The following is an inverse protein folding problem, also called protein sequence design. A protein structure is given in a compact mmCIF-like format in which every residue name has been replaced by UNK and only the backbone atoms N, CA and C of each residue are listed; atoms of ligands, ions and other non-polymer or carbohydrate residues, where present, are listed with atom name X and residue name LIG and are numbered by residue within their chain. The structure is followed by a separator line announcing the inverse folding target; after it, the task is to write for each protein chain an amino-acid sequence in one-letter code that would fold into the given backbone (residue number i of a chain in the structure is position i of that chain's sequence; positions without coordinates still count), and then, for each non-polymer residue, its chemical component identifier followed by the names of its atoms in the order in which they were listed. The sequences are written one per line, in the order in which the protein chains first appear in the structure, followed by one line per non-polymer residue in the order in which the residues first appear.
data_IF_490152123212
#
_entry.id   IF_490152123212
#
_cell.length_a   1.000
_cell.length_b   1.000
_cell.length_c   1.000
_cell.angle_alpha   90.00
_cell.angle_beta   90.00
_cell.angle_gamma   90.00
#
_symmetry.space_group_name_H-M   'P 1'
#
loop_
_entity.id
_entity.type
_entity.pdbx_description
1 polymer ?
#
# COMPACT_ATOMS: atom_id res chain seq x y z
N UNK A 1 -14.22 -19.81 6.63
CA UNK A 1 -14.36 -19.63 5.42
C UNK A 1 -13.08 -20.05 4.44
N UNK A 2 -12.83 -21.06 3.47
CA UNK A 2 -11.78 -21.36 2.98
C UNK A 2 -11.89 -20.07 1.76
N UNK A 3 -10.60 -19.27 1.58
CA UNK A 3 -10.71 -18.64 0.41
C UNK A 3 -10.73 -19.62 -1.25
N UNK A 4 -11.42 -18.68 -1.86
CA UNK A 4 -11.51 -19.85 -3.15
C UNK A 4 -10.39 -19.35 -4.53
N UNK A 5 -10.28 -17.90 -4.19
CA UNK A 5 -9.54 -17.33 -5.24
C UNK A 5 -8.74 -16.02 -4.25
N UNK A 6 -7.20 -15.84 -5.00
CA UNK A 6 -6.75 -14.69 -4.37
C UNK A 6 -7.21 -13.66 -4.74
N UNK A 7 -7.52 -12.71 -3.88
CA UNK A 7 -8.08 -11.32 -3.60
C UNK A 7 -7.18 -10.23 -4.10
N UNK A 8 -7.64 -9.20 -5.08
CA UNK A 8 -7.32 -8.16 -5.61
C UNK A 8 -7.11 -7.01 -4.47
N UNK A 9 -5.80 -6.38 -4.54
CA UNK A 9 -6.43 -5.19 -3.67
C UNK A 9 -4.94 -4.53 -4.42
N UNK A 10 -5.28 -3.18 -3.78
CA UNK A 10 -4.90 -1.80 -4.27
C UNK A 10 -3.78 -1.37 -3.00
N UNK A 11 -3.08 -0.83 -2.87
CA UNK A 11 -2.25 -0.34 -1.85
C UNK A 11 -2.00 1.30 -2.77
N UNK A 12 -1.79 2.73 -1.99
CA UNK A 12 -1.65 3.40 -2.35
C UNK A 12 -0.28 4.41 -1.02
N UNK A 13 1.01 4.42 -1.90
CA UNK A 13 2.17 5.46 -1.43
C UNK A 13 1.51 6.73 -1.97
N UNK A 14 1.61 7.60 -0.85
CA UNK A 14 0.64 8.86 -1.25
C UNK A 14 2.05 9.94 -0.88
N UNK A 15 1.91 10.66 -1.79
CA UNK A 15 2.98 12.13 -1.78
C UNK A 15 2.18 13.12 -1.87
N UNK A 16 2.55 14.12 -1.14
CA UNK A 16 2.07 15.60 -0.69
C UNK A 16 3.53 15.97 -0.88
N UNK A 17 3.92 17.08 -1.80
CA UNK A 17 5.06 17.31 -1.67
C UNK A 17 6.45 16.79 -1.81
N UNK A 18 7.36 16.90 -0.48
CA UNK A 18 8.42 15.84 -0.81
C UNK A 18 8.43 14.86 0.95
N UNK A 19 6.86 14.58 1.10
CA UNK A 19 6.48 13.74 2.00
C UNK A 19 5.94 12.35 1.85
N UNK A 20 5.79 11.21 1.84
CA UNK A 20 4.81 9.90 1.74
C UNK A 20 4.31 9.69 3.19
N UNK A 21 3.23 9.62 2.69
CA UNK A 21 2.40 9.07 3.98
C UNK A 21 2.66 7.59 4.23
N UNK A 22 2.87 7.34 5.45
CA UNK A 22 2.68 5.65 5.88
C UNK A 22 1.62 5.46 6.87
N UNK A 23 1.07 4.66 7.14
CA UNK A 23 0.03 4.03 7.96
C UNK A 23 0.05 3.30 8.92
N UNK A 24 -0.32 3.01 10.15
CA UNK A 24 -0.89 1.50 11.00
C UNK A 24 -2.25 1.14 10.98
N UNK A 25 -1.95 0.12 11.05
CA UNK A 25 -3.59 -1.10 10.60
C UNK A 25 -3.27 -2.28 11.47
N UNK A 26 -4.50 -1.98 12.80
CA UNK A 26 -4.44 -3.72 13.36
C UNK A 26 -4.19 -4.99 12.67
N UNK A 27 -4.07 -4.63 11.56
CA UNK A 27 -4.25 -6.13 10.34
C UNK A 27 -2.93 -6.64 10.60
N UNK A 28 -2.06 -5.61 10.47
CA UNK A 28 -0.99 -6.37 10.85
C UNK A 28 -0.05 -6.38 12.13
N UNK A 29 0.76 -7.86 12.05
CA UNK A 29 0.67 -8.64 13.35
C UNK A 29 1.44 -7.41 14.37
N UNK A 30 2.59 -6.69 13.63
CA UNK A 30 3.55 -6.41 14.20
C UNK A 30 4.09 -4.74 14.41
N UNK A 31 2.80 -4.17 14.11
CA UNK A 31 2.66 -2.97 14.19
C UNK A 31 3.57 -2.00 13.16
N UNK A 32 4.02 -2.22 12.21
CA UNK A 32 4.70 -1.40 11.52
C UNK A 32 4.10 -0.92 10.62
N UNK A 33 4.96 0.51 9.81
CA UNK A 33 4.10 1.12 8.94
C UNK A 33 3.69 0.52 7.94
N UNK A 34 2.97 0.63 7.02
CA UNK A 34 1.94 0.33 5.73
C UNK A 34 1.57 1.49 5.14
N UNK A 35 0.77 1.35 3.73
CA UNK A 35 0.51 2.07 3.47
C UNK A 35 -1.21 1.82 3.45
N UNK A 36 -2.09 2.72 3.22
CA UNK A 36 -3.48 2.56 2.69
C UNK A 36 -4.08 1.93 1.75
N UNK A 37 -5.17 0.79 1.63
CA UNK A 37 -5.41 0.42 0.41
C UNK A 37 -6.61 -0.48 0.75
N UNK A 38 -7.01 -1.62 -0.12
CA UNK A 38 -8.06 -2.33 0.41
C UNK A 38 -8.22 -3.09 -0.88
N UNK A 39 -9.32 -4.16 -1.12
CA UNK A 39 -10.04 -4.38 -2.25
C UNK A 39 -10.37 -3.78 -3.47
N UNK A 40 -10.09 -4.41 -4.56
CA UNK A 40 -10.87 -3.83 -6.01
C UNK A 40 -12.66 -4.90 -5.88
N UNK A 41 -13.56 -3.60 -5.85
CA UNK A 41 -14.63 -4.04 -5.76
C UNK A 41 -15.46 -4.12 -7.33
N UNK A 42 -15.93 -5.51 -7.44
CA UNK A 42 -16.48 -5.66 -8.90
C UNK A 42 -17.04 -4.38 -9.63
N UNK A 43 -16.61 -4.20 -10.92
CA UNK A 43 -17.20 -3.58 -12.22
C UNK A 43 -16.09 -1.93 -11.58
N UNK A 44 -15.03 -1.73 -10.64
CA UNK A 44 -14.06 -0.61 -10.71
C UNK A 44 -12.96 -1.21 -11.17
N UNK A 45 -12.35 0.13 -11.55
CA UNK A 45 -10.43 -0.41 -12.16
C UNK A 45 -10.06 -0.33 -10.97
N UNK A 46 -8.63 -1.12 -10.99
CA UNK A 46 -7.47 -0.63 -9.66
C UNK A 46 -6.92 0.71 -9.73
N UNK A 47 -7.27 1.52 -10.48
CA UNK A 47 -7.33 3.42 -9.62
C UNK A 47 -8.64 3.90 -9.49
N UNK A 48 -9.49 3.09 -9.77
CA UNK A 48 -11.06 3.35 -8.96
C UNK A 48 -10.73 3.16 -7.91
N UNK A 49 -10.48 1.95 -7.49
CA UNK A 49 -10.44 1.39 -5.77
C UNK A 49 -9.43 2.29 -5.12
N UNK A 50 -8.01 2.32 -5.66
CA UNK A 50 -7.20 3.22 -5.12
C UNK A 50 -7.54 4.85 -4.55
N UNK A 51 -8.14 5.26 -5.28
CA UNK A 51 -8.91 6.43 -5.22
C UNK A 51 -10.33 6.37 -4.08
N UNK A 52 -10.91 5.50 -4.22
CA UNK A 52 -12.32 5.02 -3.09
C UNK A 52 -11.18 4.77 -1.45
N UNK A 53 -10.60 3.83 -2.01
CA UNK A 53 -9.75 3.70 -0.69
C UNK A 53 -8.87 4.31 0.24
N UNK A 54 -8.19 5.56 -0.82
CA UNK A 54 -7.32 6.13 0.16
C UNK A 54 -8.36 7.46 0.59
N UNK A 55 -9.64 7.62 0.21
CA UNK A 55 -10.67 8.61 0.27
C UNK A 55 -10.93 7.63 1.90
N UNK A 56 -11.78 6.83 1.67
CA UNK A 56 -12.56 6.58 2.44
C UNK A 56 -11.47 5.90 4.29
N UNK A 57 -10.51 5.41 3.56
CA UNK A 57 -9.40 5.91 5.06
C UNK A 57 -8.67 6.87 5.46
N UNK A 58 -8.21 7.57 4.87
CA UNK A 58 -7.48 8.97 4.98
C UNK A 58 -7.85 9.93 5.04
N UNK A 59 -9.16 10.35 4.67
CA UNK A 59 -9.87 11.86 3.86
C UNK A 59 -9.01 12.55 2.53
N UNK A 60 -8.22 11.77 2.17
CA UNK A 60 -7.46 11.89 1.03
C UNK A 60 -8.08 12.19 -0.18
N UNK A 61 -8.03 13.07 -0.76
CA UNK A 61 -8.67 13.01 -2.79
C UNK A 61 -7.07 13.11 -3.12
N UNK A 62 -6.63 11.64 -3.66
CA UNK A 62 -5.99 11.42 -4.50
C UNK A 62 -5.75 11.22 -6.09
N UNK A 63 -4.75 11.37 -6.39
CA UNK A 63 -4.37 11.49 -8.47
C UNK A 63 -3.71 10.17 -8.12
N UNK A 64 -4.03 9.14 -9.21
CA UNK A 64 -3.26 7.89 -9.21
C UNK A 64 -2.02 8.30 -10.51
N UNK A 65 -0.78 8.38 -10.13
CA UNK A 65 0.58 8.83 -10.62
C UNK A 65 0.55 7.49 -11.87
N UNK A 66 1.16 6.59 -11.09
CA UNK A 66 1.99 5.23 -11.44
C UNK A 66 1.48 3.82 -11.17
N UNK A 67 1.66 2.95 -11.63
CA UNK A 67 1.52 1.51 -11.02
C UNK A 67 2.89 1.39 -10.75
N UNK A 68 3.59 1.24 -9.34
CA UNK A 68 4.52 1.44 -9.18
C UNK A 68 4.97 -0.53 -9.15
N UNK A 69 4.27 -1.60 -8.87
CA UNK A 69 4.48 -2.71 -7.86
C UNK A 69 3.31 -3.42 -8.20
N UNK A 70 3.76 -4.81 -8.37
CA UNK A 70 2.77 -5.39 -8.37
C UNK A 70 3.05 -7.08 -7.80
N UNK A 71 2.36 -7.23 -6.61
CA UNK A 71 3.42 -8.26 -5.80
C UNK A 71 2.12 -9.04 -5.28
N UNK A 72 2.54 -10.50 -4.80
CA UNK A 72 1.65 -11.17 -3.83
C UNK A 72 1.77 -11.60 -2.14
N UNK A 73 0.99 -11.77 -1.55
CA UNK A 73 1.50 -12.35 -0.02
C UNK A 73 0.38 -13.39 -0.03
N UNK A 74 1.14 -14.87 -0.17
CA UNK A 74 0.72 -16.51 -0.11
C UNK A 74 0.50 -16.87 1.28
N UNK A 75 -0.47 -16.36 2.36
CA UNK A 75 -0.62 -16.92 3.19
C UNK A 75 0.59 -16.25 4.12
N UNK A 76 0.47 -14.58 4.15
CA UNK A 76 1.68 -14.22 5.25
C UNK A 76 1.67 -14.09 6.54
N UNK A 77 2.60 -14.40 7.01
CA UNK A 77 2.58 -14.31 8.53
C UNK A 77 2.68 -12.98 9.22
N UNK A 78 2.82 -11.93 7.97
CA UNK A 78 2.59 -10.53 8.92
C UNK A 78 1.42 -10.34 8.85
N UNK A 79 0.68 -10.88 8.48
CA UNK A 79 -0.89 -10.20 8.27
C UNK A 79 -1.67 -11.61 9.50
N UNK A 80 -2.54 -10.73 9.85
CA UNK A 80 -3.71 -11.19 10.71
C UNK A 80 -4.17 -12.54 10.36
N UNK A 81 -4.74 -13.12 9.19
CA UNK A 81 -5.27 -14.05 8.85
C UNK A 81 -4.46 -14.13 7.48
N UNK A 82 -4.59 -15.97 7.48
CA UNK A 82 -3.73 -16.80 6.49
C UNK A 82 -4.33 -16.48 5.39
N UNK A 83 -4.05 -15.23 4.41
CA UNK A 83 -4.97 -14.69 2.99
C UNK A 83 -3.98 -15.11 1.94
N UNK A 84 -4.33 -15.12 0.68
CA UNK A 84 -3.41 -14.84 -0.34
C UNK A 84 -4.32 -13.35 -1.37
N UNK A 85 -3.68 -12.76 -1.46
CA UNK A 85 -3.54 -11.48 -1.76
C UNK A 85 -2.37 -10.90 -2.98
N UNK A 86 -3.44 -10.47 -4.12
CA UNK A 86 -2.72 -9.41 -5.34
C UNK A 86 -2.70 -8.24 -4.86
N UNK A 87 -1.53 -7.25 -4.47
CA UNK A 87 -1.13 -6.62 -4.60
C UNK A 87 -0.98 -5.67 -5.66
N UNK A 88 -1.26 -4.60 -6.28
CA UNK A 88 -1.66 -3.31 -7.00
C UNK A 88 -1.37 -2.19 -6.34
N UNK A 89 -0.08 -2.10 -6.36
CA UNK A 89 0.68 -0.57 -5.52
C UNK A 89 0.85 0.33 -5.98
N UNK A 90 0.00 1.53 -6.13
CA UNK A 90 0.41 2.82 -6.95
C UNK A 90 0.91 4.19 -6.41
N UNK A 91 1.90 4.73 -6.95
CA UNK A 91 2.08 6.25 -6.42
C UNK A 91 0.86 7.12 -6.52
N UNK A 92 0.97 7.59 -5.51
CA UNK A 92 -0.61 8.63 -5.76
C UNK A 92 -0.29 10.15 -5.17
N UNK A 93 -0.58 10.93 -5.91
CA UNK A 93 -0.50 12.61 -5.22
C UNK A 93 -1.93 12.73 -4.76
N UNK A 94 -1.77 13.41 -3.21
CA UNK A 94 -2.74 13.85 -2.52
C UNK A 94 -2.80 15.91 -3.16
N UNK A 95 -4.16 15.80 -2.68
CA UNK A 95 -4.09 17.74 -3.04
C UNK A 95 -3.98 18.50 -1.75
N UNK A 96 -3.64 17.76 -0.61
CA UNK A 96 -3.64 18.55 0.71
C UNK A 96 -2.83 17.86 1.58
N UNK A 97 -2.27 18.05 2.89
CA UNK A 97 -2.28 16.74 3.47
C UNK A 97 -2.80 16.35 4.97
N UNK A 98 -4.51 16.81 4.78
CA UNK A 98 -5.43 17.20 6.06
C UNK A 98 -5.63 15.02 6.38
N UNK A 99 -5.13 14.89 6.47
CA UNK A 99 -5.42 13.40 6.86
C UNK A 99 -6.85 13.20 8.15
N UNK A 100 -7.74 12.80 7.50
CA UNK A 100 -8.65 11.86 8.83
C UNK A 100 -8.89 10.64 8.42
N UNK A 101 -7.96 9.50 9.55
CA UNK A 101 -8.65 8.48 9.71
C UNK A 101 -9.82 7.94 10.50
N UNK A 102 -10.33 6.85 9.81
CA UNK A 102 -11.22 6.44 9.51
C UNK A 102 -11.36 5.94 11.26
N UNK A 103 -10.21 5.53 12.00
CA UNK A 103 -10.25 4.97 13.55
C UNK A 103 -11.01 3.05 13.37
N UNK A 104 -11.20 2.64 12.15
CA UNK A 104 -11.71 1.33 12.02
C UNK A 104 -10.81 0.41 11.32
N UNK A 105 -10.33 1.03 10.55
CA UNK A 105 -9.05 0.10 9.58
C UNK A 105 -7.69 0.70 9.62
N UNK A 106 -7.48 1.97 9.87
CA UNK A 106 -6.17 2.90 10.37
C UNK A 106 -6.11 3.37 11.93
N UNK A 107 -5.35 3.67 12.50
CA UNK A 107 -5.42 3.78 13.65
C UNK A 107 -4.05 4.72 13.93
N UNK A 108 -3.23 4.87 13.01
CA UNK A 108 -2.05 5.89 13.12
C UNK A 108 -1.45 6.17 11.60
N UNK A 109 -1.18 7.67 11.90
CA UNK A 109 -0.23 7.53 10.15
C UNK A 109 0.56 9.36 10.78
N UNK A 110 1.83 9.06 9.93
CA UNK A 110 3.14 10.11 9.56
C UNK A 110 2.79 10.55 8.03
N UNK A 111 3.90 11.72 8.29
CA UNK A 111 4.05 11.79 6.99
C UNK A 111 5.83 12.66 7.45
N UNK A 112 6.11 11.00 6.12
CA UNK A 112 7.88 11.41 6.66
C UNK A 112 8.54 11.39 5.25
N UNK A 113 9.30 12.22 5.59
CA UNK A 113 10.22 12.75 4.54
C UNK A 113 10.55 11.78 3.67
N UNK A 114 10.94 12.30 1.88
CA UNK A 114 10.94 10.92 1.12
C UNK A 114 12.40 10.84 1.07
N UNK A 115 13.42 11.55 1.89
CA UNK A 115 14.61 11.07 1.93
C UNK A 115 15.28 10.52 3.31
N UNK A 116 14.22 10.25 4.23
CA UNK A 116 13.69 9.52 5.47
C UNK A 116 13.24 8.51 5.58
N UNK A 117 12.24 8.52 4.96
CA UNK A 117 11.62 7.21 4.64
C UNK A 117 12.30 5.77 4.65
N UNK A 118 13.32 5.60 4.29
CA UNK A 118 13.96 4.46 4.17
C UNK A 118 14.57 3.71 5.45
N UNK A 119 14.49 4.84 6.61
CA UNK A 119 14.40 4.28 7.78
C UNK A 119 13.31 3.94 8.81
N UNK A 120 11.75 3.92 8.63
CA UNK A 120 11.14 3.57 8.66
C UNK A 120 10.95 1.84 8.75
N UNK A 121 10.17 1.56 10.22
CA UNK A 121 10.15 0.27 10.58
C UNK A 121 8.87 -0.06 9.65
N UNK A 122 8.88 -0.48 8.31
CA UNK A 122 7.98 -0.88 7.50
C UNK A 122 7.60 -2.56 7.78
N UNK A 123 5.91 -3.18 7.08
CA UNK A 123 6.16 -4.55 6.82
C UNK A 123 6.88 -4.73 5.17
N UNK A 124 6.74 -6.17 4.65
CA UNK A 124 8.37 -6.34 3.74
C UNK A 124 7.40 -6.32 2.24
N UNK A 125 6.10 -5.72 2.61
CA UNK A 125 5.24 -5.65 1.08
C UNK A 125 5.53 -4.43 1.04
N UNK A 126 5.48 -3.16 1.90
CA UNK A 126 5.89 -1.91 1.84
C UNK A 126 7.11 -1.58 1.87
N UNK A 127 7.77 -2.43 2.27
CA UNK A 127 9.43 -2.46 2.05
C UNK A 127 9.94 -2.03 0.36
N UNK A 128 9.15 -3.44 0.03
CA UNK A 128 9.29 -3.57 -1.41
C UNK A 128 8.85 -2.27 -2.29
N UNK A 129 7.29 -1.73 -1.78
CA UNK A 129 6.88 -0.44 -2.29
C UNK A 129 8.17 0.70 -2.81
N UNK A 130 8.35 0.73 -1.40
CA UNK A 130 9.34 1.94 -0.87
C UNK A 130 11.03 1.84 -2.07
N UNK A 131 11.48 0.32 -2.33
CA UNK A 131 12.39 0.38 -3.44
C UNK A 131 11.58 0.79 -4.20
N UNK A 132 10.24 0.40 -4.92
CA UNK A 132 9.99 0.28 -6.46
C UNK A 132 9.42 2.11 -6.52
N UNK A 133 9.13 2.84 -5.41
CA UNK A 133 9.14 4.14 -5.74
C UNK A 133 10.66 4.94 -5.71
N UNK A 134 11.63 4.45 -5.12
CA UNK A 134 13.38 4.66 -5.17
C UNK A 134 13.51 4.55 -6.78
N UNK A 135 13.29 3.74 -7.54
CA UNK A 135 13.43 3.12 -8.80
C UNK A 135 12.74 4.45 -9.40
N UNK A 136 11.68 4.67 -9.40
CA UNK A 136 10.44 5.54 -10.25
C UNK A 136 11.46 6.87 -9.98
N UNK A 137 11.20 7.18 -8.74
CA UNK A 137 12.30 8.82 -8.43
C UNK A 137 13.36 8.96 -9.10
N UNK A 138 13.93 7.68 -9.27
CA UNK A 138 15.68 8.28 -9.71
C UNK A 138 15.33 8.24 -11.56
N UNK A 139 14.22 8.08 -11.83
CA UNK A 139 13.62 7.78 -13.49
C UNK A 139 13.74 7.09 -14.02
N UNK A 140 13.80 5.54 -13.39
CA UNK A 140 13.21 4.19 -14.11
C UNK A 140 11.92 4.35 -14.03
N UNK A 141 11.39 3.98 -14.77
CA UNK A 141 10.02 3.82 -15.12
C UNK A 141 9.00 2.36 -15.61
N UNK A 142 9.90 1.81 -15.35
CA UNK A 142 9.63 0.22 -15.80
C UNK A 142 8.61 -0.23 -14.79
N UNK A 143 7.43 -0.69 -14.78
CA UNK A 143 6.37 -1.86 -13.77
C UNK A 143 7.65 -3.02 -12.91
N UNK A 144 7.45 -2.89 -12.02
CA UNK A 144 8.62 -4.14 -11.18
C UNK A 144 6.98 -5.23 -11.03
N UNK A 145 7.31 -6.00 -11.08
CA UNK A 145 6.78 -7.47 -10.64
C UNK A 145 7.64 -8.40 -9.48
N UNK A 146 7.04 -8.39 -8.30
CA UNK A 146 7.60 -9.43 -7.53
C UNK A 146 7.11 -11.04 -7.42
N UNK A 147 7.52 -11.86 -8.02
CA UNK A 147 6.84 -13.21 -7.01
C UNK A 147 7.02 -13.77 -5.99
N UNK A 148 5.83 -13.86 -5.35
CA UNK A 148 6.04 -14.42 -3.90
C UNK A 148 7.07 -16.01 -4.02
N UNK A 149 8.24 -15.70 -3.47
CA UNK A 149 8.63 -17.08 -3.31
C UNK A 149 8.25 -17.64 -1.60
N UNK A 150 7.16 -18.93 -2.34
CA UNK A 150 6.80 -19.52 -1.08
C UNK A 150 7.73 -19.89 0.05
N UNK A 151 7.30 -19.69 1.13
CA UNK A 151 7.79 -19.71 2.24
C UNK A 151 7.72 -21.16 2.60
N UNK A 152 8.15 -22.11 2.38
CA UNK A 152 8.15 -23.42 2.69
C UNK A 152 8.15 -23.35 4.43
N UNK A 153 7.05 -23.27 4.64
CA UNK A 153 6.55 -24.37 6.27
C UNK A 153 6.83 -25.29 6.39
#
# INVERSE_FOLDING_TARGET
MVQKFPEPTVGALIINKDKLLLVKSPKWKYQKWTVPGGHIEVGESAEQAIVREAKEETGLDVIPIKLLLVQEAVFSEEYYKPMHYLFFDFLCKAKNDNVKLDNRELNEYRWFDKKEIHNADVESYTKNLLKAYKEYDSGNSSLLYIPVRSQKT
#
